data_IF_070985406027
#
_entry.id   IF_070985406027
#
_cell.length_a   1.000
_cell.length_b   1.000
_cell.length_c   1.000
_cell.angle_alpha   90.00
_cell.angle_beta   90.00
_cell.angle_gamma   90.00
#
_symmetry.space_group_name_H-M   'P 1'
#
loop_
_entity.id
_entity.type
_entity.pdbx_description
1 polymer ?
#
# COMPACT_ATOMS: atom_id res chain seq x y z
N UNK A 1 13.37 9.29 7.84
CA UNK A 1 12.11 9.13 6.82
C UNK A 1 11.58 8.28 5.93
N UNK A 2 12.66 7.37 5.35
CA UNK A 2 11.95 6.19 4.82
C UNK A 2 11.01 5.65 6.15
N UNK A 3 11.30 5.46 7.34
CA UNK A 3 10.67 4.59 8.10
C UNK A 3 8.74 5.56 8.44
N UNK A 4 8.97 6.41 8.37
CA UNK A 4 7.95 7.62 8.67
C UNK A 4 6.81 7.08 7.19
N UNK A 5 7.34 7.55 5.88
CA UNK A 5 6.60 6.95 5.14
C UNK A 5 6.45 5.62 4.84
N UNK A 6 7.08 4.55 5.26
CA UNK A 6 6.69 2.97 5.47
C UNK A 6 5.49 2.74 6.33
N UNK A 7 5.40 3.73 7.78
CA UNK A 7 4.26 3.89 8.60
C UNK A 7 3.05 4.42 8.33
N UNK A 8 2.85 5.18 7.31
CA UNK A 8 1.68 5.69 6.45
C UNK A 8 1.43 5.07 5.93
N UNK A 9 1.72 4.31 4.90
CA UNK A 9 1.50 3.34 3.96
C UNK A 9 1.29 2.13 4.83
N UNK A 10 1.21 1.75 5.52
CA UNK A 10 1.16 0.53 6.74
C UNK A 10 -0.17 0.93 7.20
N UNK A 11 -0.36 2.29 8.10
CA UNK A 11 -1.81 2.77 8.55
C UNK A 11 -2.99 3.24 7.69
N UNK A 12 -2.46 3.12 6.27
CA UNK A 12 -3.78 3.45 5.37
C UNK A 12 -4.05 2.30 4.99
N UNK A 13 -3.51 1.31 4.96
CA UNK A 13 -3.50 -0.22 3.93
C UNK A 13 -4.27 -0.59 5.34
N UNK A 14 -4.03 -0.74 6.78
CA UNK A 14 -4.43 -1.16 8.36
C UNK A 14 -5.62 -0.38 7.82
N UNK A 15 -5.76 0.99 8.00
CA UNK A 15 -7.31 1.71 8.32
C UNK A 15 -8.39 1.40 7.32
N UNK A 16 -8.12 0.88 5.76
CA UNK A 16 -8.75 0.46 4.76
C UNK A 16 -9.57 -0.91 5.16
N UNK A 17 -8.53 -2.37 5.72
CA UNK A 17 -9.01 -3.30 5.85
C UNK A 17 -9.85 -3.02 6.92
N UNK A 18 -9.65 -2.32 7.86
CA UNK A 18 -10.72 -2.33 9.29
C UNK A 18 -11.63 -1.60 8.80
N UNK A 19 -11.94 -1.34 7.89
CA UNK A 19 -13.51 -0.14 7.41
C UNK A 19 -14.09 -1.05 6.66
N UNK A 20 -13.32 -2.17 5.88
CA UNK A 20 -13.96 -3.51 4.64
C UNK A 20 -14.16 -4.39 5.55
N UNK A 21 -13.58 -4.53 6.95
CA UNK A 21 -14.10 -5.64 7.85
C UNK A 21 -15.72 -5.44 8.21
N UNK A 22 -15.70 -4.22 8.69
CA UNK A 22 -16.85 -3.62 8.86
C UNK A 22 -18.21 -3.07 8.60
N UNK A 23 -17.57 -3.63 6.83
CA UNK A 23 -18.62 -2.98 6.16
C UNK A 23 -19.13 -1.53 5.45
N UNK A 24 -18.39 -0.88 6.19
CA UNK A 24 -18.62 0.51 6.42
C UNK A 24 -17.55 1.67 5.63
N UNK A 25 -17.21 0.48 4.77
CA UNK A 25 -16.50 1.00 3.17
C UNK A 25 -16.97 2.14 2.07
N UNK A 26 -18.08 1.91 2.15
CA UNK A 26 -18.73 2.75 0.97
C UNK A 26 -19.65 3.73 1.66
N UNK A 27 -19.57 3.69 2.78
CA UNK A 27 -20.35 5.08 3.61
C UNK A 27 -18.99 6.22 4.11
N UNK A 28 -17.96 5.96 4.52
CA UNK A 28 -16.82 6.33 4.71
C UNK A 28 -15.75 7.01 3.32
N UNK A 29 -15.73 6.17 2.27
CA UNK A 29 -14.99 6.01 1.57
C UNK A 29 -15.68 6.35 0.19
N UNK A 30 -15.74 7.36 -0.56
CA UNK A 30 -15.97 7.46 -2.01
C UNK A 30 -15.53 7.06 -2.93
N UNK A 31 -15.72 6.18 -3.84
CA UNK A 31 -15.09 5.89 -5.09
C UNK A 31 -13.38 6.44 -5.50
N UNK A 32 -13.58 7.68 -5.52
CA UNK A 32 -12.81 8.47 -6.60
C UNK A 32 -11.12 8.61 -4.75
N UNK A 33 -11.97 8.44 -3.93
CA UNK A 33 -10.72 8.69 -2.92
C UNK A 33 -10.22 7.44 -2.68
N UNK A 34 -11.16 6.29 -2.77
CA UNK A 34 -10.06 5.01 -2.73
C UNK A 34 -8.94 4.65 -4.12
N UNK A 35 -9.56 5.46 -4.86
CA UNK A 35 -8.49 5.26 -6.17
C UNK A 35 -7.29 6.01 -6.32
N UNK A 36 -7.46 7.15 -4.93
CA UNK A 36 -6.42 8.35 -5.00
C UNK A 36 -5.15 7.24 -3.92
N UNK A 37 -5.94 7.00 -3.27
CA UNK A 37 -5.52 5.95 -2.09
C UNK A 37 -4.58 4.81 -2.51
N UNK A 38 -5.13 4.18 -4.04
CA UNK A 38 -4.22 2.80 -4.44
C UNK A 38 -3.40 3.27 -5.30
N UNK A 39 -3.34 4.82 -5.86
CA UNK A 39 -2.26 5.21 -6.44
C UNK A 39 -1.39 5.59 -5.55
N UNK A 40 -2.12 6.57 -4.81
CA UNK A 40 -0.46 6.96 -3.23
C UNK A 40 0.41 5.37 -3.61
N UNK A 41 -0.38 3.96 -3.24
CA UNK A 41 0.22 2.60 -2.81
C UNK A 41 1.20 2.66 -4.08
N UNK A 42 0.92 2.96 -5.41
CA UNK A 42 1.63 2.63 -6.33
C UNK A 42 2.76 3.41 -6.44
N UNK A 43 2.78 4.45 -6.38
CA UNK A 43 4.10 5.43 -5.88
C UNK A 43 4.82 4.96 -4.97
N UNK A 44 4.45 4.65 -3.76
CA UNK A 44 4.83 4.25 -2.38
C UNK A 44 5.73 2.73 -2.88
N UNK A 45 4.92 1.99 -3.84
CA UNK A 45 5.53 0.49 -3.80
C UNK A 45 6.60 1.16 -4.65
N UNK A 46 6.42 1.88 -5.85
CA UNK A 46 7.37 1.95 -7.11
C UNK A 46 8.77 2.54 -6.44
N UNK A 47 8.58 3.11 -5.71
CA UNK A 47 10.07 4.23 -5.05
C UNK A 47 10.34 3.08 -4.06
N UNK A 48 9.86 2.36 -3.49
CA UNK A 48 10.01 2.05 -1.94
C UNK A 48 11.31 0.53 -2.77
N UNK A 49 10.60 0.01 -3.85
CA UNK A 49 11.24 -0.61 -4.75
C UNK A 49 12.56 -0.29 -5.32
N UNK A 50 12.43 0.55 -6.26
CA UNK A 50 13.97 1.28 -6.54
C UNK A 50 14.35 1.43 -5.23
N UNK A 51 14.45 2.08 -4.06
CA UNK A 51 15.16 2.20 -2.69
C UNK A 51 16.33 1.47 -2.60
N UNK A 52 15.31 0.09 -2.60
CA UNK A 52 15.71 -1.39 -1.78
C UNK A 52 16.65 -1.63 -3.25
N UNK A 53 16.26 -1.59 -4.49
CA UNK A 53 17.41 -1.98 -5.11
C UNK A 53 18.68 -1.46 -5.36
N UNK A 54 18.06 -0.15 -4.97
CA UNK A 54 19.92 0.43 -4.78
C UNK A 54 20.46 0.67 -3.75
N UNK A 55 19.98 0.34 -2.28
CA UNK A 55 20.48 0.14 -1.19
C UNK A 55 21.00 -1.22 -1.23
N UNK A 56 20.78 -2.35 -1.93
CA UNK A 56 21.01 -3.49 -1.99
C UNK A 56 22.40 -3.35 -2.73
N UNK A 57 22.61 -2.63 -3.83
CA UNK A 57 23.76 -2.62 -4.56
C UNK A 57 24.48 -1.87 -3.85
N UNK A 58 24.76 -0.76 -2.79
CA UNK A 58 25.40 0.19 -2.13
C UNK A 58 26.14 -0.76 -0.98
N UNK A 59 25.02 -1.49 -0.42
CA UNK A 59 25.61 -2.79 0.63
C UNK A 59 26.50 -4.43 -0.01
N UNK A 60 26.22 -4.69 -1.01
CA UNK A 60 26.89 -5.42 -1.97
C UNK A 60 28.37 -4.65 -2.10
N UNK A 61 28.43 -3.68 -2.95
CA UNK A 61 29.69 -3.12 -3.34
C UNK A 61 30.22 -2.55 -2.12
N UNK A 62 29.65 -1.66 -1.31
CA UNK A 62 30.53 -0.97 -0.21
C UNK A 62 30.72 -2.06 1.31
N UNK A 63 30.42 -3.52 1.31
CA UNK A 63 30.37 -4.22 2.48
C UNK A 63 30.17 -3.29 3.60
N UNK A 64 29.17 -2.57 3.95
CA UNK A 64 29.21 -1.55 4.84
C UNK A 64 28.93 -2.39 6.44
N UNK A 65 29.30 -2.01 7.33
CA UNK A 65 29.08 -2.45 8.60
C UNK A 65 27.36 -1.69 8.96
N UNK A 66 26.63 -2.76 9.68
CA UNK A 66 25.27 -2.57 10.57
C UNK A 66 25.71 -1.29 10.98
N UNK A 67 26.80 -1.22 11.92
CA UNK A 67 26.58 0.17 13.34
C UNK A 67 27.69 0.73 12.23
N UNK A 68 27.68 2.54 12.73
CA UNK A 68 26.62 2.68 13.63
C UNK A 68 24.99 2.83 12.87
N UNK A 69 23.81 2.81 13.54
CA UNK A 69 22.75 2.44 12.98
C UNK A 69 22.25 3.84 12.26
N UNK A 70 22.80 4.95 12.64
CA UNK A 70 22.53 6.34 12.00
C UNK A 70 22.90 6.28 10.75
N UNK A 71 23.79 5.71 10.18
CA UNK A 71 24.13 5.74 9.07
C UNK A 71 24.31 4.48 8.24
N UNK A 72 23.70 3.31 8.38
CA UNK A 72 23.69 1.95 8.28
C UNK A 72 22.60 1.92 7.18
N UNK A 73 23.41 1.51 6.04
CA UNK A 73 22.80 1.25 4.93
C UNK A 73 21.60 -0.25 4.91
N UNK A 74 22.33 -1.17 5.31
CA UNK A 74 21.28 -1.90 5.52
C UNK A 74 19.77 -1.60 6.23
N UNK A 75 19.76 -0.53 7.24
CA UNK A 75 18.47 -0.12 8.16
C UNK A 75 17.63 0.66 7.23
N UNK A 76 17.99 1.64 6.14
CA UNK A 76 17.46 2.00 5.29
C UNK A 76 17.02 1.46 4.50
N UNK A 77 17.73 0.45 3.46
CA UNK A 77 16.95 -0.52 2.87
C UNK A 77 15.91 -1.22 3.49
N UNK A 78 16.02 -1.85 4.44
CA UNK A 78 14.81 -2.48 5.31
C UNK A 78 13.93 -1.53 5.22
N UNK A 79 14.07 -0.49 5.94
CA UNK A 79 12.89 0.63 6.04
C UNK A 79 11.93 1.13 4.47
N UNK A 80 13.17 0.84 3.31
CA UNK A 80 12.47 1.21 2.11
C UNK A 80 12.09 0.03 1.56
N UNK A 81 12.30 -1.11 1.79
CA UNK A 81 11.67 -2.46 1.40
C UNK A 81 10.45 -2.91 2.57
N UNK A 82 10.25 -2.17 3.43
CA UNK A 82 9.03 -2.05 3.95
C UNK A 82 7.81 -1.14 3.45
N UNK A 83 8.47 0.14 2.83
CA UNK A 83 7.69 0.24 2.29
C UNK A 83 7.20 0.18 1.03
N UNK A 84 8.06 -0.53 0.02
CA UNK A 84 7.44 -1.43 -0.58
C UNK A 84 6.33 -2.18 -0.29
N UNK A 85 6.98 -3.11 0.20
CA UNK A 85 5.48 -4.53 0.56
C UNK A 85 4.22 -3.73 1.08
N UNK A 86 4.30 -2.46 2.47
CA UNK A 86 3.01 -1.69 2.51
C UNK A 86 2.40 -0.83 1.15
N UNK A 87 2.86 -0.48 0.55
CA UNK A 87 2.65 0.34 -0.96
C UNK A 87 1.75 -0.77 -1.54
N UNK A 88 2.63 -2.00 -1.82
CA UNK A 88 2.18 -2.94 -2.86
C UNK A 88 0.60 -3.57 -2.10
N UNK A 89 0.67 -4.01 -0.72
CA UNK A 89 -0.44 -3.83 -0.19
C UNK A 89 -1.78 -3.05 0.13
N UNK A 90 -1.56 -1.64 0.05
CA UNK A 90 -2.06 -0.49 0.22
C UNK A 90 -3.03 -1.27 -1.34
N UNK A 91 -2.40 -1.05 -2.31
CA UNK A 91 -3.04 -0.99 -3.41
C UNK A 91 -3.38 -2.11 -4.26
N UNK A 92 -3.24 -3.12 -3.33
CA UNK A 92 -4.05 -4.95 -3.84
C UNK A 92 -5.22 -4.23 -2.56
N UNK A 93 -5.13 -4.26 -1.71
CA UNK A 93 -6.74 -3.81 -1.02
C UNK A 93 -7.35 -2.88 -1.81
N UNK A 94 -7.07 -1.72 -2.25
CA UNK A 94 -7.46 -0.17 -2.80
C UNK A 94 -8.62 -0.99 -3.97
N UNK A 95 -7.37 -1.77 -4.97
CA UNK A 95 -8.40 -2.19 -5.96
C UNK A 95 -9.44 -3.25 -5.52
N UNK A 96 -8.96 -4.48 -4.91
CA UNK A 96 -9.82 -5.15 -4.53
C UNK A 96 -11.38 -4.81 -4.35
N UNK A 97 -10.87 -3.86 -3.26
CA UNK A 97 -12.26 -2.97 -2.52
C UNK A 97 -13.22 -1.92 -3.57
N UNK A 98 -12.36 -1.57 -4.36
CA UNK A 98 -12.66 -0.57 -5.87
C UNK A 98 -13.74 -1.72 -6.44
N UNK A 99 -13.43 -2.95 -6.54
CA UNK A 99 -14.18 -3.95 -7.39
C UNK A 99 -15.51 -4.58 -6.73
N UNK A 100 -15.34 -4.51 -5.62
CA UNK A 100 -16.51 -4.88 -4.85
C UNK A 100 -17.58 -4.29 -4.71
N UNK A 101 -16.59 -1.89 -4.59
CA UNK A 101 -17.56 -1.40 -4.48
C UNK A 101 -18.51 -1.20 -5.94
N UNK A 102 -17.95 -1.31 -7.00
CA UNK A 102 -18.35 -1.61 -8.62
C UNK A 102 -19.66 -2.38 -8.62
N UNK A 103 -19.15 -4.37 -7.87
CA UNK A 103 -20.34 -4.70 -7.82
C UNK A 103 -21.65 -4.67 -7.19
N UNK A 104 -21.61 -3.72 -5.60
CA UNK A 104 -22.34 -3.85 -5.12
C UNK A 104 -23.35 -2.52 -5.88
N UNK A 105 -23.09 -1.62 -6.29
CA UNK A 105 -23.47 -0.65 -7.16
C UNK A 105 -24.16 -1.10 -8.30
N UNK A 106 -23.53 -2.42 -8.99
CA UNK A 106 -24.59 -2.66 -9.97
C UNK A 106 -25.91 -3.45 -9.89
N UNK A 107 -25.75 -3.94 -8.58
CA UNK A 107 -26.85 -4.69 -8.13
C UNK A 107 -27.57 -4.38 -7.33
N UNK A 108 -26.78 -2.73 -7.49
CA UNK A 108 -28.31 -1.90 -6.53
C UNK A 108 -29.00 -1.11 -7.29
N UNK A 109 -28.47 -0.88 -8.71
CA UNK A 109 -29.04 -0.11 -9.98
C UNK A 109 -29.67 -0.98 -10.81
N UNK A 110 -29.68 -2.56 -10.82
CA UNK A 110 -30.18 -3.33 -11.62
C UNK A 110 -30.65 -4.53 -10.51
N UNK A 111 -31.58 -4.72 -10.15
CA UNK A 111 -32.22 -5.38 -8.99
C UNK A 111 -32.60 -6.76 -9.60
N UNK A 112 -32.60 -6.90 -10.69
CA UNK A 112 -33.36 -7.94 -11.94
C UNK A 112 -32.22 -8.91 -12.44
N UNK A 113 -31.08 -9.09 -12.23
CA UNK A 113 -30.16 -9.77 -12.39
C UNK A 113 -30.03 -11.27 -11.82
N UNK A 114 -30.41 -11.50 -10.78
CA UNK A 114 -30.92 -12.37 -10.13
C UNK A 114 -31.13 -14.00 -10.40
N UNK A 115 -31.88 -13.75 -11.75
CA UNK A 115 -32.57 -14.84 -12.27
C UNK A 115 -32.31 -15.29 -13.58
N UNK A 116 -31.12 -15.82 -13.92
CA UNK A 116 -30.90 -16.65 -15.27
C UNK A 116 -29.78 -17.25 -14.81
#
# INVERSE_FOLDING_TARGET
MWALLSAIHASLSLMIHCHYLKESLHVNFSRKALQYIGDFGIIGFVSGAALTLFYLFLEIYYKADVLPIKTSIIIRMIWSFMMMKWGLLLYIFTKKYLRTYNDHQLFSENPNIEET
#
